data_IF_994693625136
#
_entry.id   IF_994693625136
#
_cell.length_a   1.000
_cell.length_b   1.000
_cell.length_c   1.000
_cell.angle_alpha   90.00
_cell.angle_beta   90.00
_cell.angle_gamma   90.00
#
_symmetry.space_group_name_H-M   'P 1'
#
loop_
_entity.id
_entity.type
_entity.pdbx_description
1 polymer ?
#
# COMPACT_ATOMS: atom_id res chain seq x y z
N UNK A 1 40.21 42.22 23.75
CA UNK A 1 40.22 41.53 22.89
C UNK A 1 39.84 40.08 22.72
N UNK A 2 40.33 38.98 23.51
CA UNK A 2 39.81 37.53 23.65
C UNK A 2 38.26 37.48 24.20
N UNK A 3 37.76 37.99 24.67
CA UNK A 3 36.76 38.42 25.67
C UNK A 3 35.27 38.30 25.05
N UNK A 4 35.51 38.97 23.87
CA UNK A 4 34.44 39.34 22.20
C UNK A 4 34.00 38.19 21.79
N UNK A 5 35.33 37.28 21.52
CA UNK A 5 35.54 36.13 20.22
C UNK A 5 34.81 34.90 20.84
N UNK A 6 34.85 34.81 22.73
CA UNK A 6 34.78 33.92 22.77
C UNK A 6 33.07 33.81 23.36
N UNK A 7 32.32 34.79 23.57
CA UNK A 7 30.94 35.12 23.41
C UNK A 7 30.07 34.54 22.10
N UNK A 8 31.06 35.30 21.16
CA UNK A 8 30.53 35.11 19.60
C UNK A 8 30.53 33.69 19.21
N UNK A 9 31.75 32.88 19.35
CA UNK A 9 32.05 31.42 19.30
C UNK A 9 30.75 30.79 20.30
N UNK A 10 30.68 31.21 21.62
CA UNK A 10 29.47 30.41 22.39
C UNK A 10 27.73 30.26 21.75
N UNK A 11 27.92 31.96 21.06
CA UNK A 11 26.16 31.88 20.71
C UNK A 11 26.15 31.12 19.14
N UNK A 12 27.11 31.37 18.61
CA UNK A 12 27.23 30.20 17.05
C UNK A 12 27.21 28.84 17.25
N UNK A 13 28.07 28.05 18.71
CA UNK A 13 27.68 26.75 18.56
C UNK A 13 26.19 26.74 19.81
N UNK A 14 25.70 27.33 20.46
CA UNK A 14 24.35 27.43 20.77
C UNK A 14 23.51 27.43 19.94
N UNK A 15 23.35 28.07 19.08
CA UNK A 15 22.34 28.24 17.77
C UNK A 15 22.71 26.84 17.23
N UNK A 16 23.90 26.68 17.13
CA UNK A 16 24.15 25.29 15.83
C UNK A 16 23.57 24.22 16.66
N UNK A 17 23.73 24.24 18.12
CA UNK A 17 22.91 23.25 18.24
C UNK A 17 21.42 22.92 18.58
N UNK A 18 20.72 24.12 18.70
CA UNK A 18 19.21 24.47 19.15
C UNK A 18 18.79 24.61 17.26
N UNK A 19 19.69 24.77 16.07
CA UNK A 19 18.96 23.95 14.84
C UNK A 19 19.48 22.74 14.71
N UNK A 20 19.82 21.84 15.06
CA UNK A 20 20.33 20.71 15.57
C UNK A 20 19.06 19.87 15.66
N UNK A 21 18.69 20.50 17.19
CA UNK A 21 17.89 19.97 17.67
C UNK A 21 16.13 19.81 17.15
N UNK A 22 16.13 20.98 16.13
CA UNK A 22 14.98 20.94 15.86
C UNK A 22 15.34 20.79 14.32
N UNK A 23 16.06 20.10 13.72
CA UNK A 23 15.83 19.62 12.28
C UNK A 23 15.95 17.88 12.88
N UNK A 24 16.36 17.51 13.74
CA UNK A 24 16.30 16.18 14.68
C UNK A 24 14.72 15.97 14.76
N UNK A 25 14.11 16.55 15.32
CA UNK A 25 12.33 16.72 15.83
C UNK A 25 11.85 16.81 14.30
N UNK A 26 11.56 17.36 13.80
CA UNK A 26 11.27 17.68 12.10
C UNK A 26 11.64 16.35 11.62
N UNK A 27 12.79 15.75 11.54
CA UNK A 27 12.71 14.45 10.70
C UNK A 27 12.12 13.46 11.38
N UNK A 28 12.10 13.11 12.89
CA UNK A 28 11.13 12.94 13.43
C UNK A 28 9.78 12.19 13.03
N UNK A 29 9.04 13.64 12.95
CA UNK A 29 7.48 13.89 12.58
C UNK A 29 7.89 13.61 11.26
N UNK A 30 8.77 13.43 10.26
CA UNK A 30 8.46 13.25 8.51
C UNK A 30 8.41 11.80 8.72
N UNK A 31 9.03 11.21 9.72
CA UNK A 31 9.53 9.62 9.93
C UNK A 31 7.86 8.97 10.24
N UNK A 32 7.37 9.83 11.46
CA UNK A 32 6.34 9.58 11.72
C UNK A 32 4.87 9.45 11.27
N UNK A 33 4.68 10.95 10.23
CA UNK A 33 4.05 10.75 9.19
C UNK A 33 3.84 10.13 8.43
N UNK A 34 5.31 9.63 7.68
CA UNK A 34 5.19 8.55 6.46
C UNK A 34 4.72 7.07 6.82
N UNK A 35 4.82 7.10 8.61
CA UNK A 35 4.67 5.79 8.76
C UNK A 35 2.94 5.26 9.00
N UNK A 36 2.34 6.37 9.20
CA UNK A 36 1.49 6.51 9.51
C UNK A 36 0.25 6.67 8.20
N UNK A 37 0.78 7.29 6.98
CA UNK A 37 0.10 7.14 5.75
C UNK A 37 0.79 5.81 5.10
N UNK A 38 1.78 4.86 5.28
CA UNK A 38 2.32 3.73 5.09
C UNK A 38 0.97 3.28 5.11
N UNK A 39 0.82 3.08 6.90
CA UNK A 39 -0.17 2.12 7.19
C UNK A 39 -1.98 2.22 6.56
N UNK A 40 -2.07 3.43 6.82
CA UNK A 40 -3.54 4.10 6.01
C UNK A 40 -3.59 3.46 4.65
N UNK A 41 -2.73 3.64 3.80
CA UNK A 41 -2.61 2.86 2.37
C UNK A 41 -2.75 1.57 2.23
N UNK A 42 -1.91 1.38 3.30
CA UNK A 42 -2.15 -0.80 3.40
C UNK A 42 -3.76 -1.19 3.62
N UNK A 43 -4.10 -0.18 4.50
CA UNK A 43 -5.55 -0.37 5.16
C UNK A 43 -6.58 -0.38 4.03
N UNK A 44 -5.88 0.40 3.18
CA UNK A 44 -7.74 1.14 2.12
C UNK A 44 -7.64 0.25 0.92
N UNK A 45 -6.11 -0.71 0.41
CA UNK A 45 -6.35 -1.54 -0.16
C UNK A 45 -6.60 -2.71 0.21
N UNK A 46 -6.33 -3.30 1.58
CA UNK A 46 -7.35 -4.68 1.74
C UNK A 46 -9.01 -4.52 1.86
N UNK A 47 -9.38 -2.77 1.83
CA UNK A 47 -10.64 -3.32 1.99
C UNK A 47 -11.45 -2.87 0.70
N UNK A 48 -10.80 -2.42 -0.46
CA UNK A 48 -12.21 -2.64 -2.24
C UNK A 48 -12.39 -3.79 -2.63
N UNK A 49 -13.54 -3.63 -2.29
CA UNK A 49 -14.39 -4.78 -3.34
C UNK A 49 -14.35 -4.56 -4.72
N UNK A 50 -14.66 -5.88 -5.51
CA UNK A 50 -14.48 -5.40 -7.07
C UNK A 50 -15.75 -6.45 -6.89
N UNK A 51 -16.61 -5.97 -7.68
CA UNK A 51 -17.84 -6.22 -8.81
C UNK A 51 -17.63 -7.63 -9.16
N UNK A 52 -18.76 -8.43 -9.71
CA UNK A 52 -18.85 -9.19 -10.59
C UNK A 52 -18.16 -9.06 -12.05
N UNK A 53 -18.38 -7.62 -12.58
CA UNK A 53 -18.26 -6.71 -13.77
C UNK A 53 -16.72 -6.71 -13.84
N UNK A 54 -15.74 -6.21 -12.55
CA UNK A 54 -14.60 -5.96 -12.56
C UNK A 54 -13.86 -6.84 -12.77
N UNK A 55 -14.25 -7.97 -12.08
CA UNK A 55 -13.94 -9.29 -11.92
C UNK A 55 -13.19 -10.11 -13.50
N UNK A 56 -14.82 -9.94 -14.18
CA UNK A 56 -14.71 -9.94 -15.62
C UNK A 56 -14.37 -9.26 -16.81
N UNK A 57 -13.51 -7.94 -16.98
CA UNK A 57 -12.82 -7.13 -17.38
C UNK A 57 -11.67 -7.38 -16.64
N UNK A 58 -11.56 -7.56 -15.82
CA UNK A 58 -9.91 -7.88 -15.67
C UNK A 58 -9.25 -9.15 -15.96
N UNK A 59 -9.97 -10.34 -16.19
CA UNK A 59 -9.66 -11.29 -16.43
C UNK A 59 -10.05 -11.82 -17.83
N UNK A 60 -10.50 -10.65 -18.62
CA UNK A 60 -11.05 -10.79 -19.57
C UNK A 60 -12.26 -11.87 -20.30
N UNK A 61 -12.85 -12.01 -19.33
CA UNK A 61 -13.75 -13.37 -19.43
C UNK A 61 -15.40 -12.72 -19.45
N UNK A 62 -16.14 -13.95 -20.08
CA UNK A 62 -17.48 -13.42 -20.29
C UNK A 62 -18.34 -14.20 -19.21
N UNK A 63 -19.62 -13.89 -19.16
CA UNK A 63 -20.39 -14.27 -18.10
C UNK A 63 -20.58 -15.83 -17.95
N UNK A 64 -20.70 -16.68 -19.00
CA UNK A 64 -20.63 -18.28 -18.53
C UNK A 64 -19.56 -18.44 -18.35
N UNK A 65 -18.25 -18.14 -18.31
CA UNK A 65 -16.91 -19.16 -17.77
C UNK A 65 -16.64 -18.12 -16.25
N UNK A 66 -16.90 -16.85 -15.85
CA UNK A 66 -16.93 -16.60 -14.74
C UNK A 66 -18.08 -17.04 -14.04
N UNK A 67 -19.31 -17.31 -13.74
CA UNK A 67 -20.11 -18.46 -13.30
C UNK A 67 -19.31 -19.98 -13.46
N UNK A 68 -19.01 -20.14 -14.12
CA UNK A 68 -18.49 -21.96 -14.30
C UNK A 68 -17.53 -21.49 -13.65
N UNK A 69 -16.45 -20.83 -13.49
CA UNK A 69 -15.43 -20.93 -12.44
C UNK A 69 -15.47 -20.45 -10.77
N UNK A 70 -16.52 -20.05 -10.53
CA UNK A 70 -17.52 -20.02 -9.25
C UNK A 70 -17.78 -21.31 -8.65
N UNK A 71 -18.74 -22.46 -9.65
CA UNK A 71 -18.90 -23.48 -9.46
C UNK A 71 -17.79 -24.18 -9.30
N UNK A 72 -16.88 -23.84 -10.20
CA UNK A 72 -16.03 -24.90 -9.78
C UNK A 72 -14.79 -24.48 -8.65
N UNK A 73 -15.62 -23.79 -7.96
CA UNK A 73 -14.59 -23.00 -6.51
C UNK A 73 -13.32 -22.21 -7.05
N UNK A 74 -13.09 -22.19 -7.97
CA UNK A 74 -11.82 -21.10 -8.77
C UNK A 74 -11.64 -19.50 -8.09
N UNK A 75 -13.28 -19.09 -8.21
CA UNK A 75 -13.37 -17.89 -8.05
C UNK A 75 -14.43 -17.89 -6.46
N UNK A 76 -14.41 -17.82 -5.46
CA UNK A 76 -15.71 -17.40 -4.41
C UNK A 76 -16.08 -16.10 -4.18
N UNK A 77 -17.27 -16.24 -4.55
CA UNK A 77 -17.49 -14.36 -4.04
C UNK A 77 -17.99 -14.60 -2.65
N UNK A 78 -18.06 -13.49 -2.33
CA UNK A 78 -18.64 -13.05 -1.12
C UNK A 78 -20.42 -12.71 -1.31
N UNK A 79 -21.14 -12.46 -0.89
CA UNK A 79 -22.52 -12.50 -1.49
C UNK A 79 -23.25 -11.23 -0.61
N UNK A 80 -22.95 -9.95 -0.83
CA UNK A 80 -23.63 -9.01 -0.28
C UNK A 80 -24.57 -8.17 -0.85
N UNK A 81 -26.09 -8.26 -0.23
CA UNK A 81 -27.14 -8.15 -0.59
C UNK A 81 -27.53 -8.66 -1.92
N UNK A 82 -27.41 -10.44 -2.60
CA UNK A 82 -27.49 -10.93 -4.02
C UNK A 82 -26.34 -10.73 -4.61
N UNK A 83 -25.87 -9.76 -4.31
CA UNK A 83 -24.37 -9.88 -5.23
C UNK A 83 -23.04 -10.23 -5.18
N UNK A 84 -22.45 -10.50 -5.89
CA UNK A 84 -21.22 -10.82 -5.70
C UNK A 84 -20.24 -10.04 -5.55
N UNK A 85 -19.34 -10.09 -4.55
CA UNK A 85 -18.14 -9.14 -4.14
C UNK A 85 -16.75 -10.07 -3.93
N UNK A 86 -15.89 -9.19 -4.38
CA UNK A 86 -13.94 -10.29 -3.99
C UNK A 86 -13.42 -9.05 -3.35
N UNK A 87 -12.49 -9.45 -2.38
CA UNK A 87 -11.28 -8.27 -1.98
C UNK A 87 -10.84 -8.57 -3.20
N UNK A 88 -9.46 -7.06 -3.61
CA UNK A 88 -9.22 -6.71 -4.41
C UNK A 88 -7.54 -7.58 -4.62
N UNK A 89 -7.08 -7.54 -3.18
CA UNK A 89 -5.71 -8.31 -3.15
C UNK A 89 -6.47 -9.84 -4.03
N UNK A 90 -6.88 -10.33 -3.23
CA UNK A 90 -7.29 -12.06 -4.05
C UNK A 90 -7.46 -12.21 -5.28
N UNK A 91 -7.61 -11.40 -5.97
CA UNK A 91 -7.98 -11.58 -7.02
C UNK A 91 -7.18 -11.24 -8.06
N UNK A 92 -6.15 -9.87 -7.74
CA UNK A 92 -5.19 -9.78 -8.04
C UNK A 92 -4.20 -10.79 -7.81
N UNK A 93 -4.32 -11.21 -6.80
CA UNK A 93 -2.77 -12.71 -6.70
C UNK A 93 -3.18 -13.16 -7.38
N UNK A 94 -4.48 -13.56 -7.74
CA UNK A 94 -4.71 -14.93 -8.78
C UNK A 94 -4.83 -14.53 -10.28
N UNK A 95 -4.65 -13.03 -10.87
CA UNK A 95 -4.20 -12.80 -12.00
C UNK A 95 -2.39 -12.78 -12.45
N UNK A 96 -1.95 -12.89 -10.92
CA UNK A 96 -0.39 -13.09 -10.94
C UNK A 96 0.24 -14.50 -11.19
N UNK A 97 -0.68 -15.26 -10.05
CA UNK A 97 -0.48 -16.89 -10.88
C UNK A 97 -0.56 -17.34 -11.78
N UNK A 98 -2.01 -16.66 -12.94
CA UNK A 98 -1.90 -17.18 -14.01
C UNK A 98 -0.78 -16.53 -15.44
N UNK A 99 -0.18 -15.57 -14.70
CA UNK A 99 0.63 -14.86 -15.51
C UNK A 99 2.35 -15.62 -15.27
N UNK A 100 2.03 -16.23 -14.35
CA UNK A 100 3.72 -17.17 -14.18
C UNK A 100 3.24 -18.56 -14.61
N UNK A 101 2.40 -19.09 -14.58
CA UNK A 101 1.81 -20.22 -15.42
C UNK A 101 2.01 -20.57 -16.76
N UNK A 102 1.58 -18.90 -17.40
CA UNK A 102 2.14 -18.98 -19.05
C UNK A 102 3.65 -18.60 -18.91
N UNK A 103 4.75 -18.63 -17.95
CA UNK A 103 6.12 -18.61 -18.30
C UNK A 103 7.22 -19.41 -18.06
N UNK A 104 6.27 -20.51 -17.09
CA UNK A 104 6.89 -22.06 -16.50
C UNK A 104 5.82 -23.36 -17.17
N UNK A 105 5.74 -23.45 -18.28
CA UNK A 105 5.29 -24.59 -19.17
C UNK A 105 4.88 -25.45 -17.33
N UNK A 106 4.12 -26.22 -17.33
CA UNK A 106 3.47 -27.46 -16.72
C UNK A 106 4.71 -28.28 -16.29
N UNK A 107 4.25 -28.62 -15.35
CA UNK A 107 4.59 -30.21 -14.70
C UNK A 107 2.91 -30.11 -14.53
#
# INVERSE_FOLDING_TARGET
MKEKRKNSKEYMKWRARTTAKILLARKAVYKEIRTLLRKRASAEVDTQLLSAKDVQALFKIGHSTYYRWIASGWLNPTRIHGRHYFQKQVIMDLLEKRRYRSRGGLD
#
